data_IF_995626044627
#
_entry.id   IF_995626044627
#
_cell.length_a   1.000
_cell.length_b   1.000
_cell.length_c   1.000
_cell.angle_alpha   90.00
_cell.angle_beta   90.00
_cell.angle_gamma   90.00
#
_symmetry.space_group_name_H-M   'P 1'
#
loop_
_entity.id
_entity.type
_entity.pdbx_description
1 polymer ?
#
# COMPACT_ATOMS: atom_id res chain seq x y z
N UNK A 1 6.26 -4.77 -6.20
CA UNK A 1 6.85 -5.82 -5.43
C UNK A 1 6.00 -6.16 -4.71
N UNK A 2 6.08 -7.71 -4.25
CA UNK A 2 4.87 -8.38 -3.27
C UNK A 2 5.39 -9.72 -2.59
N UNK A 3 5.64 -8.57 -1.23
CA UNK A 3 5.80 -9.10 -0.23
C UNK A 3 5.53 -9.71 0.37
N UNK A 4 5.81 -10.88 1.00
CA UNK A 4 5.32 -12.03 1.53
C UNK A 4 5.59 -12.06 3.18
N UNK A 5 6.25 -12.02 3.58
CA UNK A 5 6.20 -11.59 4.86
C UNK A 5 6.91 -10.37 5.59
N UNK A 6 7.07 -10.08 6.70
CA UNK A 6 7.75 -9.22 7.69
C UNK A 6 8.76 -9.79 8.73
N UNK A 7 10.24 -9.25 8.46
CA UNK A 7 11.13 -10.34 9.27
C UNK A 7 11.59 -8.80 10.59
N UNK A 8 11.51 -9.59 12.07
CA UNK A 8 12.51 -9.01 12.93
C UNK A 8 14.09 -8.70 12.33
N UNK A 9 14.74 -7.99 13.60
CA UNK A 9 16.00 -7.69 13.55
C UNK A 9 17.18 -8.92 13.79
N UNK A 10 16.02 -10.16 14.15
CA UNK A 10 17.09 -11.68 14.20
C UNK A 10 16.53 -12.17 12.89
N UNK A 11 15.75 -12.11 11.81
CA UNK A 11 15.34 -12.48 10.41
C UNK A 11 14.15 -13.39 11.15
N UNK A 12 13.57 -13.51 12.02
CA UNK A 12 12.25 -14.06 12.58
C UNK A 12 10.76 -13.87 12.00
N UNK A 13 10.17 -14.48 10.98
CA UNK A 13 9.24 -13.97 10.57
C UNK A 13 7.92 -13.08 12.07
N UNK A 14 7.53 -12.36 11.67
CA UNK A 14 6.57 -11.51 12.73
C UNK A 14 5.28 -11.12 11.70
N UNK A 15 5.18 -11.15 10.65
CA UNK A 15 4.13 -10.83 9.60
C UNK A 15 4.34 -12.14 8.78
N UNK A 16 3.03 -12.30 8.07
CA UNK A 16 2.98 -12.84 6.93
C UNK A 16 1.46 -12.33 5.89
N UNK A 17 2.00 -11.75 4.28
CA UNK A 17 1.07 -12.22 3.66
C UNK A 17 0.41 -12.65 2.77
N UNK A 18 -0.71 -13.10 2.67
CA UNK A 18 -1.34 -13.72 1.91
C UNK A 18 -2.46 -13.17 0.73
N UNK A 19 -1.57 -13.82 -0.43
CA UNK A 19 -2.31 -13.07 -1.66
C UNK A 19 -3.48 -14.18 -2.33
N UNK A 20 -4.47 -13.49 -2.97
CA UNK A 20 -5.44 -14.59 -3.42
C UNK A 20 -6.40 -13.85 -4.49
N UNK A 21 -6.96 -12.47 -4.26
CA UNK A 21 -8.18 -11.92 -5.26
C UNK A 21 -7.00 -11.04 -6.20
N UNK A 22 -6.25 -10.38 -5.69
CA UNK A 22 -5.65 -8.96 -6.32
C UNK A 22 -4.26 -9.72 -6.18
N UNK A 23 -2.80 -8.92 -7.01
CA UNK A 23 -1.51 -9.34 -7.02
C UNK A 23 -0.83 -8.29 -6.46
N UNK A 24 -1.88 -7.13 -6.35
CA UNK A 24 -0.47 -6.26 -5.55
C UNK A 24 -0.56 -5.61 -3.90
N UNK A 25 -2.01 -6.58 -3.32
CA UNK A 25 -2.19 -6.22 -1.96
C UNK A 25 -2.88 -7.60 -1.19
N UNK A 26 -2.85 -7.84 -0.24
CA UNK A 26 -2.54 -9.16 0.46
C UNK A 26 -4.40 -9.29 0.75
N UNK A 27 -5.03 -10.34 0.96
CA UNK A 27 -6.51 -11.02 1.29
C UNK A 27 -6.18 -10.78 2.63
N UNK A 28 -5.27 -11.74 3.10
CA UNK A 28 -5.04 -11.61 4.76
C UNK A 28 -3.53 -11.25 5.08
N UNK A 29 -3.39 -11.05 6.56
CA UNK A 29 -2.23 -10.66 7.01
C UNK A 29 -2.00 -11.95 8.11
N UNK A 30 -1.13 -12.31 8.67
CA UNK A 30 -0.89 -13.20 9.51
C UNK A 30 0.08 -12.85 10.44
N UNK A 31 -0.31 -12.89 11.88
CA UNK A 31 0.97 -11.99 12.71
C UNK A 31 0.39 -12.39 14.38
N UNK A 32 1.51 -13.40 14.77
CA UNK A 32 1.36 -14.72 15.82
C UNK A 32 0.04 -15.86 15.16
N UNK A 33 -0.73 -15.70 16.28
CA UNK A 33 -1.92 -16.63 16.15
C UNK A 33 -3.19 -16.00 15.43
N UNK A 34 -3.34 -14.60 14.85
CA UNK A 34 -4.39 -13.64 15.15
C UNK A 34 -3.76 -13.82 13.19
N UNK A 35 -5.02 -13.93 12.65
CA UNK A 35 -5.75 -13.61 11.20
C UNK A 35 -5.96 -12.49 10.73
N UNK A 36 -5.97 -11.78 9.79
CA UNK A 36 -6.82 -9.98 9.63
C UNK A 36 -6.83 -10.14 8.26
N UNK A 37 -8.09 -10.14 7.49
CA UNK A 37 -8.76 -9.50 6.34
C UNK A 37 -8.63 -8.24 6.10
N UNK A 38 -7.80 -7.81 4.95
CA UNK A 38 -7.69 -6.45 4.37
C UNK A 38 -9.12 -6.46 3.32
N UNK A 39 -9.23 -5.33 3.62
CA UNK A 39 -10.76 -5.09 2.76
C UNK A 39 -10.07 -3.91 2.11
N UNK A 40 -10.11 -3.78 0.75
CA UNK A 40 -9.73 -2.95 -0.25
C UNK A 40 -10.75 -2.60 -1.28
N UNK A 41 -10.93 -1.17 -1.48
CA UNK A 41 -11.41 -1.13 -2.78
C UNK A 41 -11.51 -1.44 -4.30
N UNK A 42 -11.82 -0.74 -5.21
CA UNK A 42 -11.90 -1.33 -6.21
C UNK A 42 -10.89 -0.92 -7.03
N UNK A 43 -9.47 -0.01 -6.51
CA UNK A 43 -8.24 -0.20 -6.93
C UNK A 43 -7.27 -0.99 -6.33
N UNK A 44 -7.92 -1.55 -5.57
CA UNK A 44 -6.97 -2.26 -3.88
C UNK A 44 -6.32 -1.80 -2.96
N UNK A 45 -6.98 -0.16 -3.08
CA UNK A 45 -6.18 0.50 -1.59
C UNK A 45 -7.00 -0.06 -0.37
N UNK A 46 -6.36 -0.09 0.38
CA UNK A 46 -6.44 -0.93 1.52
C UNK A 46 -7.29 0.21 2.80
N UNK A 47 -8.87 -0.18 2.60
CA UNK A 47 -9.44 0.79 3.66
C UNK A 47 -10.08 0.27 5.00
N UNK A 48 -10.45 -1.17 5.40
CA UNK A 48 -10.16 -1.58 6.74
C UNK A 48 -9.27 -2.78 7.22
N UNK A 49 -8.39 -3.13 8.03
CA UNK A 49 -8.18 -4.31 8.46
C UNK A 49 -8.81 -5.19 9.64
N UNK A 50 -9.92 -5.95 9.26
CA UNK A 50 -10.71 -6.67 9.78
C UNK A 50 -9.97 -7.86 10.98
N UNK A 51 -9.67 -8.17 12.27
CA UNK A 51 -9.69 -9.25 12.97
C UNK A 51 -11.01 -10.22 12.34
N UNK A 52 -10.30 -11.64 11.76
CA UNK A 52 -11.00 -12.38 11.23
C UNK A 52 -11.84 -13.37 12.43
N UNK A 53 -11.63 -13.52 13.46
CA UNK A 53 -12.10 -14.18 14.76
C UNK A 53 -13.44 -13.48 15.55
N UNK A 54 -12.71 -12.16 15.82
CA UNK A 54 -13.56 -11.09 16.14
C UNK A 54 -14.79 -10.16 15.84
N UNK A 55 -14.34 -10.04 14.35
CA UNK A 55 -14.88 -9.16 13.44
C UNK A 55 -13.98 -7.43 13.71
N UNK A 56 -13.24 -7.43 15.04
CA UNK A 56 -12.77 -5.70 15.06
C UNK A 56 -12.49 -5.77 14.45
N UNK A 57 -12.54 -4.08 13.66
CA UNK A 57 -12.00 -3.58 12.82
C UNK A 57 -10.70 -2.61 13.82
N UNK A 58 -9.75 -3.29 13.21
CA UNK A 58 -8.26 -2.97 14.31
C UNK A 58 -7.48 -2.13 13.84
N UNK A 59 -8.00 -1.91 12.22
CA UNK A 59 -7.06 -0.71 11.31
C UNK A 59 -8.29 0.36 10.42
N UNK A 60 -8.84 1.25 10.21
CA UNK A 60 -9.35 1.77 9.19
C UNK A 60 -8.24 3.19 8.72
N UNK A 61 -8.53 3.12 7.21
CA UNK A 61 -7.57 4.35 6.56
C UNK A 61 -8.68 4.78 5.05
N UNK A 62 -8.91 5.76 5.33
CA UNK A 62 -9.51 6.82 4.21
C UNK A 62 -8.49 7.50 3.39
N UNK A 63 -8.50 7.40 2.09
CA UNK A 63 -7.81 8.52 1.45
C UNK A 63 -8.68 9.60 0.60
N UNK A 64 -8.22 10.22 0.13
CA UNK A 64 -8.54 10.99 -0.95
C UNK A 64 -8.06 10.61 -2.31
N UNK A 65 -8.87 11.36 -3.43
CA UNK A 65 -8.38 10.88 -4.97
C UNK A 65 -6.58 10.49 -5.15
N UNK A 66 -6.16 11.30 -4.74
CA UNK A 66 -4.67 11.36 -4.70
C UNK A 66 -3.72 10.31 -3.56
N UNK A 67 -4.29 10.01 -3.09
CA UNK A 67 -3.99 8.87 -2.08
C UNK A 67 -3.17 9.54 -0.78
N UNK A 68 -3.45 10.78 -0.63
CA UNK A 68 -3.20 11.13 0.87
C UNK A 68 -4.55 11.23 1.81
N UNK A 69 -3.70 10.42 2.89
CA UNK A 69 -4.58 9.83 3.99
C UNK A 69 -5.00 10.69 4.94
N UNK A 70 -6.12 10.30 4.78
CA UNK A 70 -7.40 11.50 5.20
C UNK A 70 -7.79 11.42 7.15
N UNK A 71 -7.48 9.57 7.32
CA UNK A 71 -7.55 8.82 8.39
C UNK A 71 -6.82 7.53 8.45
N UNK A 72 -6.18 7.52 9.45
CA UNK A 72 -5.76 6.01 9.82
C UNK A 72 -5.82 5.93 11.55
N UNK A 73 -6.69 5.09 11.77
CA UNK A 73 -6.56 4.70 13.14
C UNK A 73 -5.88 4.08 13.75
N UNK A 74 -4.79 3.31 13.30
CA UNK A 74 -3.58 2.71 14.02
C UNK A 74 -2.88 2.07 12.86
N UNK A 75 -1.63 3.62 13.02
CA UNK A 75 -0.34 3.71 12.03
C UNK A 75 0.34 2.77 11.95
N UNK A 76 0.84 2.41 11.41
CA UNK A 76 2.18 1.51 11.44
C UNK A 76 1.90 -0.38 11.80
N UNK A 77 0.49 -0.30 11.82
CA UNK A 77 -0.24 -1.49 11.90
C UNK A 77 0.15 -2.63 11.04
N UNK A 78 0.27 -2.41 9.41
CA UNK A 78 0.30 -3.16 8.22
C UNK A 78 1.14 -1.91 7.00
N UNK A 79 1.76 -2.11 6.16
CA UNK A 79 2.37 -1.69 5.42
C UNK A 79 1.68 -1.07 4.46
N UNK A 80 0.45 -1.84 3.90
CA UNK A 80 -0.14 -1.62 2.41
C UNK A 80 -0.90 -0.40 2.64
N UNK A 81 -1.24 0.45 1.33
CA UNK A 81 -2.00 1.93 1.39
C UNK A 81 -2.56 1.78 0.45
N UNK A 82 -2.65 2.76 -0.07
CA UNK A 82 -3.20 3.57 -1.56
C UNK A 82 -2.48 2.26 -2.67
N UNK A 83 -3.80 2.03 -3.46
CA UNK A 83 -3.98 0.91 -4.94
C UNK A 83 -2.79 -0.52 -4.39
N UNK A 84 -2.35 -0.44 -2.73
CA UNK A 84 -1.96 -2.24 -2.73
C UNK A 84 -0.15 -1.52 -2.58
N UNK A 85 -0.06 -0.48 -2.66
CA UNK A 85 1.77 0.07 -2.40
C UNK A 85 1.85 0.27 -0.85
N UNK A 86 3.10 0.51 -0.66
CA UNK A 86 3.76 0.15 0.47
C UNK A 86 4.02 1.62 1.03
N UNK A 87 3.13 2.21 2.24
CA UNK A 87 3.05 3.44 2.46
C UNK A 87 3.81 3.72 3.75
N UNK A 88 5.04 4.81 3.62
CA UNK A 88 5.74 5.35 4.62
C UNK A 88 5.51 6.87 5.51
N UNK A 89 4.97 6.25 6.45
CA UNK A 89 4.08 7.41 7.26
C UNK A 89 5.01 8.45 7.84
N UNK A 90 6.42 8.28 7.74
CA UNK A 90 7.46 9.20 7.67
C UNK A 90 7.66 10.17 7.13
N UNK A 91 7.73 9.53 5.60
CA UNK A 91 7.91 10.50 4.20
C UNK A 91 6.61 10.72 3.39
N UNK A 92 5.23 10.09 3.58
CA UNK A 92 4.26 10.49 3.37
C UNK A 92 4.34 9.88 1.67
N UNK A 93 5.25 9.06 1.64
CA UNK A 93 5.34 8.54 0.12
C UNK A 93 5.06 6.79 -0.01
N UNK A 94 4.29 6.45 -0.91
CA UNK A 94 3.97 5.42 -1.43
C UNK A 94 5.07 4.24 -2.57
N UNK A 95 5.21 3.49 -2.09
CA UNK A 95 6.53 2.38 -2.52
C UNK A 95 5.67 1.43 -3.55
N UNK A 96 5.89 1.67 -4.78
CA UNK A 96 5.21 1.35 -6.12
C UNK A 96 6.55 0.19 -6.38
N UNK A 97 7.07 -0.31 -6.00
CA UNK A 97 8.49 -1.54 -6.50
C UNK A 97 9.26 -0.48 -7.16
N UNK A 98 9.87 -0.13 -8.20
CA UNK A 98 10.30 0.32 -9.18
C UNK A 98 10.24 2.34 -8.96
N UNK A 99 9.25 2.62 -8.55
CA UNK A 99 9.20 4.16 -8.12
C UNK A 99 8.32 4.35 -6.95
N UNK A 100 8.58 5.80 -6.12
CA UNK A 100 8.20 5.94 -5.03
C UNK A 100 7.13 7.32 -5.47
N UNK A 101 5.72 7.27 -5.15
CA UNK A 101 4.59 7.94 -5.62
C UNK A 101 4.62 9.12 -4.49
N UNK A 102 4.85 10.25 -4.57
CA UNK A 102 3.81 11.51 -3.53
C UNK A 102 2.65 11.82 -4.02
N UNK A 103 2.05 11.15 -2.71
CA UNK A 103 0.45 11.97 -3.03
C UNK A 103 0.21 13.11 -2.59
N UNK A 104 0.81 14.02 -2.01
CA UNK A 104 1.08 15.38 -1.53
C UNK A 104 0.68 15.75 -2.94
N UNK A 105 1.79 15.55 -3.65
CA UNK A 105 2.41 16.08 -5.38
C UNK A 105 1.58 15.72 -6.51
N UNK A 106 0.75 14.53 -6.24
CA UNK A 106 -0.02 13.75 -7.06
C UNK A 106 0.46 13.41 -8.25
N UNK A 107 1.73 12.81 -8.12
CA UNK A 107 3.27 12.07 -8.76
C UNK A 107 4.41 11.30 -8.45
N UNK A 108 5.23 10.25 -9.52
CA UNK A 108 6.13 10.08 -8.98
C UNK A 108 7.16 11.03 -8.59
N UNK A 109 8.12 10.97 -7.82
CA UNK A 109 9.22 11.50 -7.16
C UNK A 109 10.25 10.98 -8.00
N UNK A 110 10.45 9.97 -9.10
CA UNK A 110 11.29 9.55 -10.01
C UNK A 110 11.02 9.30 -11.40
N UNK A 111 11.77 9.55 -12.62
CA UNK A 111 11.61 9.62 -13.86
C UNK A 111 10.67 7.71 -13.78
N UNK A 112 9.89 7.76 -15.27
CA UNK A 112 9.55 6.16 -15.39
C UNK A 112 11.05 5.89 -16.04
N UNK A 113 11.22 4.58 -15.52
CA UNK A 113 12.47 3.86 -15.55
C UNK A 113 12.19 2.92 -17.35
N UNK A 114 10.98 3.20 -18.04
CA UNK A 114 11.32 2.83 -19.29
C UNK A 114 11.46 3.98 -20.16
N UNK A 115 11.55 5.19 -19.29
CA UNK A 115 11.50 6.86 -20.30
C UNK A 115 10.24 7.16 -21.44
N UNK A 116 10.91 7.26 -22.48
CA UNK A 116 9.40 7.70 -23.21
C UNK A 116 9.09 6.85 -23.93
N UNK A 117 9.44 5.13 -23.93
CA UNK A 117 8.67 4.10 -24.14
C UNK A 117 7.18 3.67 -23.57
N UNK A 118 7.01 4.61 -22.33
CA UNK A 118 5.52 4.23 -21.75
C UNK A 118 4.57 5.00 -22.54
N UNK A 119 5.22 5.72 -23.60
CA UNK A 119 4.15 6.78 -24.35
C UNK A 119 4.09 7.94 -24.07
N UNK A 120 4.47 8.50 -22.33
CA UNK A 120 4.01 9.23 -21.83
C UNK A 120 5.08 10.93 -21.90
N UNK A 121 4.64 11.86 -22.39
CA UNK A 121 5.78 13.07 -22.44
C UNK A 121 6.11 13.68 -21.13
N UNK A 122 5.42 13.04 -20.09
CA UNK A 122 6.09 13.61 -18.75
C UNK A 122 5.77 12.16 -17.86
N UNK A 123 7.37 12.12 -17.41
CA UNK A 123 8.08 10.85 -17.02
C UNK A 123 7.70 11.00 -15.38
N UNK A 124 7.39 11.91 -15.02
CA UNK A 124 6.48 11.78 -13.62
C UNK A 124 5.08 12.04 -13.10
N UNK A 125 4.26 11.84 -14.46
CA UNK A 125 2.80 11.89 -14.31
C UNK A 125 2.28 10.72 -13.64
N UNK A 126 1.42 10.65 -12.90
CA UNK A 126 0.75 9.78 -12.44
C UNK A 126 -0.75 9.61 -13.25
N UNK A 127 -0.90 8.41 -13.79
CA UNK A 127 -2.08 8.19 -14.71
C UNK A 127 -2.36 9.04 -15.62
N UNK A 128 -1.20 9.59 -16.52
CA UNK A 128 -1.31 9.92 -17.59
C UNK A 128 -1.99 11.87 -17.08
N UNK A 129 -2.16 12.13 -15.84
CA UNK A 129 -2.43 13.50 -15.40
C UNK A 129 -1.15 14.25 -15.20
N UNK A 130 -1.63 15.10 -16.27
CA UNK A 130 -0.81 16.61 -16.09
C UNK A 130 -0.78 17.93 -15.08
N UNK A 131 -0.80 17.95 -14.05
CA UNK A 131 -0.35 18.50 -12.99
C UNK A 131 0.06 19.24 -13.12
#
# INVERSE_FOLDING_TARGET
>A
MTPIAELDNQGQVIARYVYGSQDQVPDYLLMGEAIYRLVTDHLGSVRLVVNVMTGEVVQRLDYDAWGNVLQDTNPGFQPFGFVGGIYDSLTGLVHFGARDYDPQMGRWISKDPIGFASEDTNLYAYVYNVV
#
